data_IF_525749187941
#
_entry.id   IF_525749187941
#
_cell.length_a   1.000
_cell.length_b   1.000
_cell.length_c   1.000
_cell.angle_alpha   90.00
_cell.angle_beta   90.00
_cell.angle_gamma   90.00
#
_symmetry.space_group_name_H-M   'P 1'
#
loop_
_entity.id
_entity.type
_entity.pdbx_description
1 polymer ?
#
# COMPACT_ATOMS: atom_id res chain seq x y z
N UNK A 1 -7.67 20.07 11.36
CA UNK A 1 -6.37 18.86 11.90
C UNK A 1 -7.02 18.40 9.88
N UNK A 2 -5.53 17.38 9.23
CA UNK A 2 -5.37 17.45 8.18
C UNK A 2 -5.75 15.56 8.50
N UNK A 3 -6.88 15.17 7.50
CA UNK A 3 -7.15 13.89 7.16
C UNK A 3 -7.06 12.98 6.33
N UNK A 4 -6.05 11.81 6.79
CA UNK A 4 -5.82 10.73 6.32
C UNK A 4 -6.40 9.64 6.06
N UNK A 5 -6.73 9.13 5.04
CA UNK A 5 -8.16 7.91 4.80
C UNK A 5 -6.82 6.57 4.28
N UNK A 6 -6.91 5.47 5.34
CA UNK A 6 -6.10 4.26 4.85
C UNK A 6 -7.09 3.32 4.63
N UNK A 7 -6.81 2.68 3.57
CA UNK A 7 -7.20 1.35 3.15
C UNK A 7 -6.39 0.21 3.81
N UNK A 8 -7.45 -0.93 3.90
CA UNK A 8 -6.94 -2.18 4.55
C UNK A 8 -5.88 -1.80 5.93
N UNK A 9 -6.30 -1.16 6.88
CA UNK A 9 -6.01 -0.61 7.95
C UNK A 9 -6.25 -1.45 9.24
N UNK A 10 -6.67 -2.36 8.99
CA UNK A 10 -6.88 -3.03 10.43
C UNK A 10 -5.74 -3.78 10.70
N UNK A 11 -4.74 -4.29 9.52
CA UNK A 11 -3.93 -5.28 10.27
C UNK A 11 -2.81 -4.42 9.11
N UNK A 12 -1.10 -4.91 9.96
CA UNK A 12 -0.15 -5.14 8.95
C UNK A 12 0.55 -3.31 8.73
N UNK A 13 0.77 -3.35 7.38
CA UNK A 13 1.31 -2.27 7.00
C UNK A 13 0.52 -0.48 6.92
N UNK A 14 -1.10 -1.39 7.03
CA UNK A 14 -2.11 -0.54 6.81
C UNK A 14 -2.21 0.20 8.39
N UNK A 15 -2.23 -0.90 9.19
CA UNK A 15 -2.42 -0.53 10.49
C UNK A 15 -1.36 0.56 11.35
N UNK A 16 0.04 -0.41 10.88
CA UNK A 16 1.49 0.42 10.77
C UNK A 16 1.41 2.29 10.12
N UNK A 17 0.96 2.31 9.47
CA UNK A 17 0.82 3.42 8.64
C UNK A 17 -0.32 4.29 9.78
N UNK A 18 -1.53 3.81 9.64
CA UNK A 18 -2.86 4.44 10.88
C UNK A 18 -1.77 5.06 12.29
N UNK A 19 -0.93 3.78 12.62
CA UNK A 19 -0.58 4.66 14.22
C UNK A 19 0.39 5.71 13.68
N UNK A 20 1.41 5.03 12.75
CA UNK A 20 2.40 6.66 12.07
C UNK A 20 2.08 8.09 12.25
N UNK A 21 0.68 8.23 11.35
CA UNK A 21 -0.02 9.30 10.75
C UNK A 21 -0.83 9.47 12.20
N UNK A 22 -1.13 8.53 13.14
CA UNK A 22 -2.15 9.53 14.16
C UNK A 22 -0.62 10.41 15.02
N UNK A 23 0.50 9.54 15.25
CA UNK A 23 1.67 10.06 16.02
C UNK A 23 2.49 11.61 15.14
N UNK A 24 2.06 11.50 14.20
CA UNK A 24 1.85 12.97 13.53
C UNK A 24 1.11 13.92 13.50
N UNK A 25 -0.08 13.60 14.50
CA UNK A 25 -1.25 14.68 14.41
C UNK A 25 -2.20 14.58 14.03
N UNK A 26 -2.13 13.86 12.37
CA UNK A 26 -3.10 13.59 11.72
C UNK A 26 -4.43 12.92 12.16
N UNK A 27 -5.68 13.20 11.50
CA UNK A 27 -6.86 12.69 11.49
C UNK A 27 -7.09 11.56 10.95
N UNK A 28 -7.20 10.42 11.64
CA UNK A 28 -7.38 8.83 10.80
C UNK A 28 -8.59 8.52 10.34
N UNK A 29 -8.79 8.14 9.70
CA UNK A 29 -9.78 6.80 8.84
C UNK A 29 -9.43 6.03 8.76
N UNK A 30 -9.39 5.17 9.50
CA UNK A 30 -9.11 3.33 9.28
C UNK A 30 -10.18 2.42 8.58
N UNK A 31 -10.03 2.39 6.93
CA UNK A 31 -11.07 1.44 6.17
C UNK A 31 -10.26 -0.04 5.98
N UNK A 32 -11.66 -0.61 6.54
CA UNK A 32 -11.08 -2.01 6.21
C UNK A 32 -12.47 -3.41 5.82
N UNK A 33 -12.45 -4.05 5.08
CA UNK A 33 -13.58 -4.77 4.69
C UNK A 33 -13.71 -6.17 5.94
N UNK A 34 -12.40 -6.21 6.59
CA UNK A 34 -12.57 -6.78 7.83
C UNK A 34 -13.26 -6.13 9.08
N UNK A 35 -14.74 -6.44 9.52
CA UNK A 35 -14.90 -5.28 10.48
C UNK A 35 -14.68 -6.03 12.18
N UNK A 36 -14.66 -7.16 11.73
CA UNK A 36 -14.40 -7.80 13.55
C UNK A 36 -12.54 -7.69 13.77
N UNK A 37 -11.79 -7.41 12.78
CA UNK A 37 -10.35 -7.26 13.05
C UNK A 37 -10.21 -5.52 13.03
N UNK A 38 -10.95 -4.71 12.25
CA UNK A 38 -10.59 -3.25 12.13
C UNK A 38 -11.45 -2.96 13.69
N UNK A 39 -12.11 -3.35 13.97
CA UNK A 39 -12.99 -2.81 15.38
C UNK A 39 -11.95 -3.06 16.61
N UNK A 40 -11.46 -4.51 16.67
CA UNK A 40 -10.24 -4.79 17.47
C UNK A 40 -9.13 -3.87 17.34
N UNK A 41 -8.55 -3.37 16.00
CA UNK A 41 -7.51 -2.95 16.19
C UNK A 41 -7.99 -1.22 15.73
N UNK A 42 -8.69 -0.61 16.29
CA UNK A 42 -8.98 0.57 15.96
C UNK A 42 -8.22 1.44 17.02
N UNK A 43 -8.17 2.53 16.40
CA UNK A 43 -7.15 3.93 17.07
C UNK A 43 -8.08 4.72 17.66
N UNK A 44 -7.60 5.19 18.77
CA UNK A 44 -8.25 6.72 19.91
C UNK A 44 -8.39 7.56 18.49
N UNK A 45 -9.90 8.15 18.70
CA UNK A 45 -10.20 8.97 18.06
C UNK A 45 -9.83 8.79 16.25
N UNK A 46 -9.71 7.92 15.85
CA UNK A 46 -9.95 7.48 14.28
C UNK A 46 -11.32 7.32 14.01
N UNK A 47 -11.66 7.30 12.78
CA UNK A 47 -12.84 6.73 12.31
C UNK A 47 -12.81 5.55 11.43
N UNK A 48 -13.37 4.42 12.38
CA UNK A 48 -13.34 3.35 11.10
C UNK A 48 -14.72 3.34 10.24
N UNK A 49 -14.31 2.77 8.78
CA UNK A 49 -15.43 2.42 7.92
C UNK A 49 -15.23 0.77 7.01
N UNK A 50 -16.19 0.24 7.58
CA UNK A 50 -16.46 -0.72 6.69
C UNK A 50 -16.72 -1.01 5.25
N UNK A 51 -15.97 -1.15 4.60
CA UNK A 51 -15.89 -1.18 2.66
C UNK A 51 -14.93 -1.88 2.14
N UNK A 52 -15.66 -2.70 1.45
CA UNK A 52 -15.01 -3.45 0.09
C UNK A 52 -14.77 -1.93 -0.98
N UNK A 53 -13.36 -2.26 -1.08
CA UNK A 53 -12.79 -1.14 -2.07
C UNK A 53 -12.91 -1.54 -3.44
N UNK A 54 -13.33 -3.15 -3.78
CA UNK A 54 -13.41 -3.61 -5.20
C UNK A 54 -14.63 -3.21 -5.51
N UNK A 55 -15.55 -2.91 -4.47
CA UNK A 55 -17.04 -1.97 -5.13
C UNK A 55 -17.38 -0.85 -4.98
N UNK A 56 -17.68 -0.19 -5.98
CA UNK A 56 -17.54 1.02 -6.53
C UNK A 56 -18.86 1.87 -5.51
N UNK A 57 -19.73 1.57 -5.31
CA UNK A 57 -21.16 2.21 -4.39
C UNK A 57 -20.36 2.28 -2.96
N UNK A 58 -19.84 1.18 -2.43
CA UNK A 58 -19.07 1.47 -1.38
C UNK A 58 -18.24 2.46 -1.06
N UNK A 59 -16.88 2.57 -1.51
CA UNK A 59 -15.89 3.84 -2.13
C UNK A 59 -16.51 4.64 -2.68
N UNK A 60 -17.58 4.92 -2.87
CA UNK A 60 -18.67 6.44 -3.14
C UNK A 60 -19.28 6.93 -1.60
N UNK A 61 -19.75 6.07 -1.24
CA UNK A 61 -20.24 6.21 0.51
C UNK A 61 -19.23 6.15 1.43
N UNK A 62 -18.22 5.95 1.60
CA UNK A 62 -17.09 5.87 2.21
C UNK A 62 -16.32 7.30 1.99
N UNK A 63 -16.63 7.81 0.69
CA UNK A 63 -15.79 9.54 0.35
C UNK A 63 -16.84 10.41 0.91
N UNK A 64 -17.77 9.95 0.80
CA UNK A 64 -18.98 11.24 1.30
C UNK A 64 -19.21 11.23 2.72
N UNK A 65 -18.63 10.24 3.69
CA UNK A 65 -18.89 9.76 4.96
C UNK A 65 -17.74 10.26 5.72
N UNK A 66 -16.77 10.35 5.16
CA UNK A 66 -15.23 11.08 5.42
C UNK A 66 -15.78 12.59 5.30
N UNK A 67 -16.02 12.53 3.88
CA UNK A 67 -16.67 14.50 3.84
C UNK A 67 -17.38 15.16 4.66
N UNK A 68 -18.43 14.32 5.10
CA UNK A 68 -19.36 14.78 6.16
C UNK A 68 -19.04 15.06 7.36
N UNK A 69 -18.61 14.11 7.86
CA UNK A 69 -17.41 14.32 9.07
C UNK A 69 -16.55 15.21 9.52
N UNK A 70 -15.68 15.27 8.08
CA UNK A 70 -14.02 16.09 8.37
C UNK A 70 -14.21 17.41 7.14
N UNK A 71 -14.97 17.22 6.24
CA UNK A 71 -14.82 18.45 5.28
C UNK A 71 -13.64 18.36 4.60
N UNK A 72 -12.84 17.37 4.67
CA UNK A 72 -11.30 17.18 3.56
C UNK A 72 -11.15 15.69 3.74
N UNK A 73 -10.31 15.70 2.70
CA UNK A 73 -9.03 14.51 2.41
C UNK A 73 -7.63 15.11 2.23
N UNK A 74 -6.72 14.83 2.98
CA UNK A 74 -5.71 15.47 2.95
C UNK A 74 -4.51 14.17 1.97
N UNK A 75 -4.90 12.93 2.33
CA UNK A 75 -3.64 11.88 2.15
C UNK A 75 -4.96 10.74 2.08
N UNK A 76 -4.70 10.14 0.75
CA UNK A 76 -5.09 8.73 0.71
C UNK A 76 -3.89 7.58 0.25
N UNK A 77 -4.18 6.48 1.15
CA UNK A 77 -3.02 5.71 1.12
C UNK A 77 -3.98 4.92 0.75
N UNK A 78 -3.48 3.89 -0.19
CA UNK A 78 -4.00 2.91 -1.28
C UNK A 78 -3.06 1.41 -0.76
N UNK A 79 -3.48 1.34 0.59
CA UNK A 79 -2.80 -0.20 0.83
C UNK A 79 -3.59 -1.60 1.18
N UNK A 80 -4.92 -1.43 0.86
CA UNK A 80 -5.55 -2.83 0.79
C UNK A 80 -5.58 -3.09 -0.33
N UNK A 81 -5.33 -5.00 -0.14
CA UNK A 81 -4.79 -5.78 -0.85
C UNK A 81 -4.82 -6.64 -0.68
N UNK A 82 -4.80 -7.96 -1.47
CA UNK A 82 -4.99 -9.43 -1.88
C UNK A 82 -4.04 -9.85 -2.27
N UNK A 83 -3.10 -11.27 -1.90
CA UNK A 83 -2.52 -12.18 -2.81
C UNK A 83 -2.92 -13.48 -2.50
N UNK A 84 -2.87 -13.89 -3.77
CA UNK A 84 -3.15 -15.59 -4.37
C UNK A 84 -1.78 -15.87 -4.59
N UNK A 85 -1.62 -16.97 -4.58
CA UNK A 85 -0.11 -17.69 -4.93
C UNK A 85 -0.03 -19.15 -5.74
N UNK A 86 0.19 -19.21 -6.76
CA UNK A 86 0.09 -20.86 -7.48
C UNK A 86 0.50 -20.45 -8.73
N UNK A 87 1.18 -21.96 -9.34
CA UNK A 87 1.66 -21.98 -10.60
C UNK A 87 0.57 -20.88 -11.54
N UNK A 88 1.16 -20.85 -12.80
CA UNK A 88 0.48 -19.88 -13.66
C UNK A 88 -0.56 -20.76 -14.25
N UNK A 89 -0.63 -22.03 -14.89
CA UNK A 89 -1.68 -23.08 -14.93
C UNK A 89 -2.36 -23.45 -14.42
N UNK A 90 -2.58 -23.27 -12.86
CA UNK A 90 -3.65 -23.47 -11.78
C UNK A 90 -4.45 -21.92 -11.22
N UNK A 91 -3.68 -20.88 -11.75
CA UNK A 91 -4.46 -19.20 -11.45
C UNK A 91 -5.73 -19.76 -12.59
N UNK A 92 -6.78 -20.04 -12.00
CA UNK A 92 -8.49 -19.68 -12.77
C UNK A 92 -8.72 -18.11 -12.68
N UNK A 93 -9.09 -17.93 -13.60
CA UNK A 93 -9.76 -16.38 -14.30
C UNK A 93 -10.57 -16.11 -13.48
N UNK A 94 -11.31 -16.22 -12.11
CA UNK A 94 -11.72 -16.35 -11.16
C UNK A 94 -10.94 -15.27 -9.89
N UNK A 95 -9.73 -16.24 -9.60
CA UNK A 95 -8.99 -15.70 -8.91
C UNK A 95 -7.56 -14.49 -9.49
N UNK A 96 -7.88 -14.75 -10.61
CA UNK A 96 -7.06 -13.90 -11.32
C UNK A 96 -8.04 -12.43 -11.09
N UNK A 97 -9.21 -12.17 -11.74
CA UNK A 97 -10.34 -11.59 -11.08
C UNK A 97 -10.34 -11.02 -9.57
N UNK A 98 -10.41 -11.71 -9.20
CA UNK A 98 -10.47 -10.95 -7.19
C UNK A 98 -9.38 -10.44 -7.01
N UNK A 99 -7.86 -10.80 -7.33
CA UNK A 99 -6.66 -10.19 -7.37
C UNK A 99 -6.97 -9.05 -7.90
N UNK A 100 -7.29 -8.42 -9.39
CA UNK A 100 -7.02 -7.30 -10.03
C UNK A 100 -8.89 -6.75 -9.20
N UNK A 101 -9.85 -6.70 -9.23
CA UNK A 101 -11.01 -6.29 -8.63
C UNK A 101 -10.24 -5.62 -7.29
N UNK A 102 -9.20 -6.17 -6.29
CA UNK A 102 -9.46 -5.29 -4.85
C UNK A 102 -8.14 -4.58 -5.26
N UNK A 103 -7.14 -5.24 -5.64
CA UNK A 103 -5.34 -4.68 -5.67
C UNK A 103 -5.24 -3.34 -6.81
N UNK A 104 -6.11 -3.21 -8.26
CA UNK A 104 -5.88 -2.44 -9.15
C UNK A 104 -7.52 -1.65 -9.06
N UNK A 105 -8.33 -2.36 -9.81
CA UNK A 105 -9.76 -1.65 -9.42
C UNK A 105 -10.20 -0.52 -8.23
N UNK A 106 -9.96 -1.26 -6.99
CA UNK A 106 -10.15 -0.46 -5.78
C UNK A 106 -9.00 0.11 -5.84
N UNK A 107 -7.88 0.39 -6.38
CA UNK A 107 -6.68 1.55 -5.86
C UNK A 107 -7.26 2.59 -7.01
N UNK A 108 -7.81 2.42 -8.14
CA UNK A 108 -8.24 3.64 -8.82
C UNK A 108 -9.83 3.97 -8.54
N UNK A 109 -10.41 2.97 -7.75
CA UNK A 109 -11.79 3.44 -7.44
C UNK A 109 -11.76 4.42 -6.41
N UNK A 110 -10.98 4.74 -5.11
CA UNK A 110 -10.54 5.33 -4.18
C UNK A 110 -9.97 6.68 -4.77
N UNK A 111 -8.95 6.69 -5.36
CA UNK A 111 -8.17 7.43 -5.94
C UNK A 111 -9.11 8.25 -6.62
N UNK A 112 -9.93 7.93 -7.72
CA UNK A 112 -11.38 8.53 -8.13
C UNK A 112 -12.20 9.40 -7.50
N UNK A 113 -12.42 8.59 -6.41
CA UNK A 113 -13.83 9.14 -5.60
C UNK A 113 -13.29 9.82 -4.74
N UNK A 114 -11.86 10.04 -4.40
CA UNK A 114 -11.37 11.53 -3.32
C UNK A 114 -10.29 12.49 -4.32
N UNK A 115 -10.86 12.35 -5.35
CA UNK A 115 -10.16 13.62 -6.32
C UNK A 115 -10.54 14.59 -6.09
N UNK A 116 -11.72 15.33 -5.77
CA UNK A 116 -12.25 16.72 -5.93
C UNK A 116 -12.17 17.05 -4.25
N UNK A 117 -11.85 16.16 -3.14
CA UNK A 117 -11.34 16.84 -2.37
C UNK A 117 -10.21 16.69 -1.99
N UNK A 118 -9.27 15.80 -3.04
CA UNK A 118 -7.17 16.25 -2.48
C UNK A 118 -7.07 17.46 -3.52
N UNK A 119 -7.76 17.93 -5.13
CA UNK A 119 -7.80 18.98 -5.68
C UNK A 119 -7.85 20.40 -4.32
N UNK A 120 -8.97 20.24 -3.46
CA UNK A 120 -9.12 21.65 -2.03
C UNK A 120 -7.87 21.41 -1.57
N UNK A 121 -7.84 20.19 -1.28
CA UNK A 121 -6.32 20.42 0.01
C UNK A 121 -4.69 20.03 -0.39
N UNK A 122 -4.67 20.18 -2.00
CA UNK A 122 -3.88 19.98 -2.75
C UNK A 122 -2.49 18.64 -1.78
N UNK A 123 -3.72 17.45 -1.68
CA UNK A 123 -3.45 16.42 -1.53
C UNK A 123 -2.16 15.45 -1.67
N UNK A 124 -2.13 14.15 -0.99
CA UNK A 124 -1.51 12.92 -1.79
C UNK A 124 -1.81 12.10 -1.53
N UNK A 125 -1.65 11.12 -3.08
CA UNK A 125 -1.86 9.62 -2.97
C UNK A 125 -0.33 8.98 -2.50
N UNK A 126 -0.73 7.95 -1.78
CA UNK A 126 0.52 6.95 -1.96
C UNK A 126 -0.21 5.72 -1.88
N UNK A 127 0.50 4.95 -3.66
CA UNK A 127 -0.13 3.46 -3.45
C UNK A 127 1.15 2.86 -3.13
N UNK A 128 0.33 1.89 -2.82
CA UNK A 128 1.10 0.51 -2.18
C UNK A 128 1.60 -0.44 -3.26
N UNK A 129 2.59 -0.82 -3.91
CA UNK A 129 3.03 -1.32 -4.82
C UNK A 129 3.65 -2.80 -4.07
N UNK A 130 4.75 -2.89 -4.59
CA UNK A 130 5.35 -4.78 -3.76
C UNK A 130 6.82 -4.73 -4.89
N UNK A 131 7.90 -4.92 -4.49
CA UNK A 131 8.82 -5.18 -5.18
C UNK A 131 8.38 -7.23 -6.40
N UNK A 132 7.40 -7.43 -6.55
CA UNK A 132 6.80 -8.09 -7.31
C UNK A 132 6.28 -7.41 -8.31
N UNK A 133 5.86 -6.38 -8.71
CA UNK A 133 5.60 -5.66 -9.12
C UNK A 133 6.74 -4.42 -10.06
N UNK A 134 7.84 -4.75 -9.59
CA UNK A 134 8.85 -4.67 -9.98
C UNK A 134 9.39 -5.26 -10.93
N UNK A 135 9.85 -6.79 -10.26
CA UNK A 135 10.35 -7.66 -10.88
C UNK A 135 10.06 -8.82 -10.77
N UNK A 136 9.72 -9.71 -11.60
CA UNK A 136 9.20 -10.87 -11.90
C UNK A 136 9.35 -12.31 -10.53
N UNK A 137 8.23 -12.38 -9.46
CA UNK A 137 8.60 -13.68 -8.60
C UNK A 137 7.77 -14.66 -8.94
N UNK A 138 8.17 -15.92 -8.62
CA UNK A 138 7.57 -17.34 -8.85
C UNK A 138 5.75 -17.31 -8.25
N UNK A 139 5.10 -18.14 -8.76
CA UNK A 139 3.99 -18.37 -7.93
C UNK A 139 2.87 -16.76 -7.45
N UNK A 140 3.35 -15.87 -8.96
CA UNK A 140 2.81 -14.82 -8.01
C UNK A 140 1.96 -13.79 -9.42
N UNK A 141 1.10 -15.02 -10.41
CA UNK A 141 1.21 -14.31 -12.05
C UNK A 141 0.19 -13.00 -11.62
N UNK A 142 -1.05 -13.01 -10.68
CA UNK A 142 -2.56 -12.27 -10.54
C UNK A 142 -1.85 -11.54 -10.10
N UNK A 143 -1.07 -11.12 -8.72
CA UNK A 143 -0.40 -10.41 -7.50
C UNK A 143 0.63 -9.66 -7.74
N UNK A 144 1.80 -10.17 -8.96
CA UNK A 144 2.71 -9.42 -9.42
C UNK A 144 2.04 -8.24 -10.32
N UNK A 145 1.18 -8.65 -11.15
CA UNK A 145 0.66 -8.19 -12.24
C UNK A 145 0.19 -7.32 -12.03
N UNK A 146 -1.11 -7.43 -10.81
CA UNK A 146 -1.98 -6.04 -10.47
C UNK A 146 -0.59 -5.59 -9.60
N UNK A 147 0.10 -5.57 -8.77
CA UNK A 147 1.57 -4.24 -8.48
C UNK A 147 2.17 -3.84 -9.63
N UNK A 148 2.44 -4.79 -10.73
CA UNK A 148 3.04 -3.44 -11.84
C UNK A 148 1.59 -2.62 -12.23
N UNK A 149 0.40 -3.34 -13.03
CA UNK A 149 -0.58 -2.39 -12.92
C UNK A 149 -0.46 -1.27 -11.84
N UNK A 150 -0.40 -1.07 -10.37
CA UNK A 150 -0.48 -0.42 -9.75
C UNK A 150 0.65 0.93 -9.85
N UNK A 151 1.75 0.15 -10.20
CA UNK A 151 2.76 1.21 -9.85
C UNK A 151 3.18 1.83 -11.53
N UNK A 152 2.47 1.51 -12.14
CA UNK A 152 1.68 2.44 -13.83
C UNK A 152 0.96 3.23 -13.28
N UNK A 153 0.04 3.00 -13.01
CA UNK A 153 -1.39 3.88 -12.15
C UNK A 153 -1.13 4.93 -11.68
N UNK A 154 0.11 4.92 -10.74
CA UNK A 154 0.53 5.51 -10.33
C UNK A 154 0.76 7.03 -11.14
N UNK A 155 1.75 6.53 -11.70
CA UNK A 155 2.94 7.39 -12.67
C UNK A 155 1.36 8.69 -13.64
N UNK A 156 0.67 7.28 -14.20
CA UNK A 156 -0.17 8.12 -15.08
C UNK A 156 -1.16 9.40 -14.17
N UNK A 157 -2.01 8.59 -12.84
CA UNK A 157 -2.04 9.72 -11.80
C UNK A 157 -1.36 10.77 -10.99
N UNK A 158 0.19 10.98 -11.43
CA UNK A 158 1.04 11.92 -11.21
C UNK A 158 1.37 12.71 -11.96
N UNK A 159 0.83 12.44 -13.37
CA UNK A 159 0.55 13.35 -14.61
C UNK A 159 -0.35 13.75 -14.42
N UNK A 160 -1.28 13.81 -14.47
CA UNK A 160 -2.78 14.20 -14.55
C UNK A 160 -3.27 14.92 -13.18
N UNK A 161 -2.78 14.27 -12.47
CA UNK A 161 -3.13 15.45 -10.56
C UNK A 161 -2.17 16.34 -10.51
N UNK A 162 -0.82 16.34 -11.02
CA UNK A 162 0.09 17.27 -10.59
C UNK A 162 -0.55 18.68 -10.94
N UNK A 163 -1.10 19.17 -11.99
CA UNK A 163 -1.78 20.13 -12.64
C UNK A 163 -2.43 20.83 -11.00
N UNK A 164 -3.36 20.32 -10.23
CA UNK A 164 -3.68 20.37 -9.09
C UNK A 164 -2.96 20.73 -7.66
N UNK A 165 -1.86 20.51 -7.70
CA UNK A 165 -0.98 20.27 -7.17
C UNK A 165 -0.73 19.14 -5.99
N UNK A 166 -1.98 17.84 -6.50
CA UNK A 166 -1.93 16.65 -5.65
C UNK A 166 -0.54 15.84 -6.37
N UNK A 167 0.01 14.95 -4.80
CA UNK A 167 1.06 14.49 -5.48
C UNK A 167 1.02 13.48 -5.48
N UNK A 168 1.64 11.82 -6.13
CA UNK A 168 1.39 10.84 -6.12
C UNK A 168 2.00 9.88 -6.70
N UNK A 169 2.47 9.41 -5.51
CA UNK A 169 3.59 8.02 -5.52
C UNK A 169 3.37 6.78 -4.68
N UNK A 170 3.99 5.58 -5.25
CA UNK A 170 4.04 4.28 -5.26
C UNK A 170 4.91 3.82 -3.98
N UNK A 171 4.69 3.38 -2.95
CA UNK A 171 5.71 2.43 -1.94
C UNK A 171 5.87 1.06 -2.68
N UNK A 172 6.96 0.42 -2.61
CA UNK A 172 6.82 -0.71 -3.46
C UNK A 172 7.55 -1.49 -2.09
N UNK A 173 7.23 -2.55 -1.08
CA UNK A 173 7.92 -3.09 -0.12
C UNK A 173 8.37 -4.42 -0.55
N UNK A 174 9.56 -4.87 0.15
CA UNK A 174 10.16 -6.13 0.07
C UNK A 174 9.45 -7.09 0.82
N UNK A 175 9.95 -8.46 1.09
CA UNK A 175 9.62 -8.83 2.32
C UNK A 175 9.75 -8.20 3.52
N UNK A 176 8.25 -8.20 3.74
CA UNK A 176 8.27 -7.42 5.60
C UNK A 176 8.03 -8.48 6.44
N UNK A 177 8.10 -8.50 7.63
CA UNK A 177 7.48 -9.76 8.81
C UNK A 177 6.49 -9.28 9.50
N UNK A 178 5.40 -9.54 8.13
CA UNK A 178 3.49 -9.10 8.35
C UNK A 178 3.68 -10.39 9.13
N UNK A 179 1.83 -10.87 9.81
CA UNK A 179 1.26 -12.12 10.10
C UNK A 179 1.25 -12.50 8.99
N UNK A 180 0.88 -12.03 7.71
CA UNK A 180 0.56 -13.11 6.81
C UNK A 180 1.56 -13.69 6.15
N UNK A 181 2.85 -12.86 5.76
CA UNK A 181 4.12 -13.37 5.20
C UNK A 181 4.92 -14.19 6.44
N UNK A 182 4.98 -14.34 7.97
CA UNK A 182 5.16 -15.39 8.81
C UNK A 182 4.60 -16.64 8.80
N UNK A 183 2.81 -16.40 7.71
CA UNK A 183 2.26 -17.72 8.27
C UNK A 183 2.46 -18.76 7.09
N UNK A 184 3.08 -18.52 5.84
CA UNK A 184 2.97 -18.94 4.85
C UNK A 184 4.62 -19.08 4.47
N UNK A 185 5.50 -18.72 5.15
CA UNK A 185 7.26 -18.54 4.99
C UNK A 185 7.54 -19.48 5.76
N UNK A 186 8.55 -20.50 5.31
CA UNK A 186 9.07 -21.60 6.02
C UNK A 186 10.58 -20.91 6.77
N UNK A 187 11.57 -21.58 7.26
CA UNK A 187 12.68 -20.77 7.43
C UNK A 187 13.65 -21.07 6.64
N UNK A 188 13.86 -21.77 5.62
CA UNK A 188 14.03 -21.86 4.17
C UNK A 188 14.07 -21.01 3.43
N UNK A 189 12.67 -20.56 2.96
CA UNK A 189 12.24 -19.78 2.81
C UNK A 189 13.10 -18.27 3.28
N UNK A 190 12.91 -17.77 4.50
CA UNK A 190 13.36 -16.78 5.39
C UNK A 190 14.87 -16.69 4.82
N UNK A 191 15.92 -17.63 5.38
CA UNK A 191 16.79 -17.84 5.11
C UNK A 191 18.08 -17.12 3.29
N UNK A 192 16.80 -17.84 2.10
CA UNK A 192 16.64 -17.22 1.41
C UNK A 192 16.82 -15.85 0.98
N UNK A 193 15.88 -15.04 1.18
CA UNK A 193 15.24 -14.15 1.33
C UNK A 193 16.20 -13.30 1.62
N UNK A 194 17.07 -13.73 3.48
CA UNK A 194 18.19 -12.98 4.24
C UNK A 194 19.26 -12.96 3.30
N UNK A 195 19.45 -14.15 2.39
CA UNK A 195 20.76 -13.98 1.47
C UNK A 195 20.68 -13.68 0.68
N UNK A 196 18.98 -13.37 -0.03
CA UNK A 196 19.14 -12.12 -1.64
C UNK A 196 18.86 -10.71 -1.04
N UNK A 197 18.93 -10.43 0.27
CA UNK A 197 18.20 -9.10 0.56
C UNK A 197 19.70 -8.52 0.84
N UNK A 198 20.27 -6.84 0.72
CA UNK A 198 21.46 -6.70 0.97
C UNK A 198 21.68 -6.47 2.63
N UNK A 199 20.42 -5.85 2.84
CA UNK A 199 20.41 -5.87 4.90
C UNK A 199 20.47 -6.96 5.75
N UNK A 200 20.09 -8.24 4.47
CA UNK A 200 19.97 -9.02 5.29
C UNK A 200 18.99 -9.81 6.04
N UNK A 201 17.74 -9.03 6.27
CA UNK A 201 16.58 -8.97 7.29
C UNK A 201 15.58 -8.93 6.30
N UNK A 202 14.15 -9.35 6.71
CA UNK A 202 13.08 -8.68 6.71
C UNK A 202 12.69 -7.07 6.89
N UNK A 203 11.93 -6.07 6.28
CA UNK A 203 11.71 -5.18 6.89
C UNK A 203 10.62 -5.40 7.88
N UNK A 204 10.41 -3.99 8.69
CA UNK A 204 9.02 -4.17 9.55
C UNK A 204 7.66 -3.63 8.71
N UNK A 205 6.95 -3.82 9.21
CA UNK A 205 5.53 -2.54 8.88
C UNK A 205 5.77 -1.30 9.46
N UNK A 206 6.55 -0.86 10.29
CA UNK A 206 6.68 0.72 10.94
C UNK A 206 7.94 0.89 10.05
N UNK A 207 8.50 -0.03 9.30
CA UNK A 207 9.79 1.01 8.48
C UNK A 207 9.05 1.11 7.14
N UNK A 208 8.28 0.26 6.53
CA UNK A 208 7.04 0.88 5.99
C UNK A 208 6.43 2.18 5.92
N UNK A 209 5.93 2.05 6.89
CA UNK A 209 4.88 3.28 7.70
C UNK A 209 5.48 4.70 7.43
N UNK A 210 6.68 4.38 8.47
CA UNK A 210 7.82 6.06 7.79
C UNK A 210 7.73 6.11 6.40
N UNK A 211 8.31 5.26 5.80
CA UNK A 211 8.20 5.74 4.23
C UNK A 211 6.95 5.92 3.85
N UNK A 212 5.45 6.18 3.64
CA UNK A 212 4.66 6.25 3.52
C UNK A 212 4.23 7.51 4.31
N UNK A 213 4.26 7.96 5.33
CA UNK A 213 4.42 9.10 6.31
C UNK A 213 5.17 10.04 5.47
N UNK A 214 6.57 10.14 5.38
CA UNK A 214 7.35 10.88 4.80
C UNK A 214 6.78 11.27 3.31
N UNK A 215 6.05 10.38 2.54
CA UNK A 215 5.66 10.78 1.32
C UNK A 215 4.61 11.18 1.31
N UNK A 216 3.66 11.14 2.54
CA UNK A 216 2.38 12.23 2.52
C UNK A 216 3.15 13.80 3.59
N UNK A 217 4.43 13.72 3.94
CA UNK A 217 4.33 15.31 4.67
C UNK A 217 4.99 16.32 3.32
N UNK A 218 5.18 17.35 4.33
CA UNK A 218 5.56 18.60 3.37
C UNK A 218 7.11 17.75 2.91
N UNK A 219 7.76 17.52 3.57
CA UNK A 219 9.46 17.22 2.89
C UNK A 219 9.49 16.70 2.16
N UNK A 220 8.66 16.10 1.55
CA UNK A 220 8.23 14.90 -0.20
C UNK A 220 7.70 15.86 -0.93
N UNK A 221 7.52 17.61 -0.64
CA UNK A 221 6.86 18.47 -1.61
C UNK A 221 7.11 18.28 -2.97
N UNK A 222 8.56 18.14 -3.55
CA UNK A 222 8.91 18.08 -4.60
C UNK A 222 8.45 16.47 -5.30
N UNK A 223 8.17 15.63 -4.74
CA UNK A 223 8.43 14.24 -5.05
C UNK A 223 6.69 13.92 -5.33
N UNK A 224 6.83 13.97 -6.51
CA UNK A 224 5.41 13.12 -7.25
C UNK A 224 5.96 11.88 -8.69
N UNK A 225 5.20 11.06 -8.88
CA UNK A 225 5.59 9.98 -9.40
C UNK A 225 6.40 8.94 -9.61
N UNK A 226 6.96 9.11 -8.54
CA UNK A 226 7.75 7.91 -7.90
C UNK A 226 7.47 6.52 -7.67
N UNK A 227 8.40 6.05 -7.77
CA UNK A 227 8.61 4.47 -7.54
C UNK A 227 9.72 3.84 -6.35
N UNK A 228 9.40 3.88 -5.41
CA UNK A 228 10.30 3.75 -4.29
C UNK A 228 10.01 2.57 -3.43
N UNK A 229 11.33 1.77 -3.65
CA UNK A 229 11.40 0.47 -3.19
C UNK A 229 11.77 0.49 -2.10
N UNK A 230 11.24 -0.43 -0.77
CA UNK A 230 11.40 -0.23 0.86
C UNK A 230 11.85 -1.61 0.98
N UNK A 231 12.66 -2.11 0.35
CA UNK A 231 13.13 -3.31 0.33
C UNK A 231 14.35 -4.01 0.68
N UNK A 232 15.41 -3.08 1.69
CA UNK A 232 16.51 -3.26 2.00
C UNK A 232 17.43 -3.39 0.99
N UNK A 233 17.39 -3.07 -0.43
CA UNK A 233 18.10 -3.72 -1.52
C UNK A 233 18.19 -4.39 -2.57
N UNK A 234 16.90 -4.86 -2.31
CA UNK A 234 16.48 -6.45 -2.90
C UNK A 234 16.37 -6.37 -4.08
N UNK A 235 15.43 -5.30 -4.61
CA UNK A 235 15.37 -4.69 -6.09
C UNK A 235 16.46 -4.22 -6.73
N UNK A 236 17.84 -3.69 -6.13
CA UNK A 236 18.45 -2.88 -6.74
C UNK A 236 19.33 -4.08 -6.61
N UNK A 237 19.76 -5.05 -6.21
CA UNK A 237 20.91 -6.34 -6.59
C UNK A 237 20.78 -6.97 -7.17
N UNK A 238 21.58 -7.19 -8.37
CA UNK A 238 21.74 -7.67 -9.35
C UNK A 238 22.21 -9.49 -9.41
N UNK A 239 22.95 -9.20 -8.99
CA UNK A 239 23.75 -10.10 -8.13
C UNK A 239 24.18 -10.38 -6.55
N UNK A 240 23.58 -11.15 -5.49
CA UNK A 240 24.07 -11.30 -4.61
C UNK A 240 25.14 -12.61 -4.65
N UNK A 241 26.07 -11.88 -3.68
CA UNK A 241 26.67 -13.54 -3.52
C UNK A 241 27.06 -13.38 -1.79
N UNK A 242 26.31 -14.03 -1.30
CA UNK A 242 26.52 -13.83 0.40
C UNK A 242 27.87 -14.77 0.76
N UNK A 243 28.37 -15.38 -0.18
CA UNK A 243 29.60 -16.07 0.61
C UNK A 243 30.52 -14.58 0.69
N UNK A 244 30.69 -13.81 0.07
CA UNK A 244 31.43 -12.80 0.56
C UNK A 244 30.95 -12.04 1.56
N UNK A 245 30.29 -12.47 2.08
CA UNK A 245 29.74 -11.72 3.51
C UNK A 245 30.02 -12.27 4.46
N UNK A 246 31.03 -12.96 4.93
CA UNK A 246 31.69 -14.02 5.38
C UNK A 246 32.97 -13.94 5.85
N UNK A 247 33.75 -12.96 5.00
CA UNK A 247 34.76 -12.61 5.26
C UNK A 247 34.99 -11.02 5.60
#
# INVERSE_FOLDING_TARGET
MKVSVITGAARGIGLATAKAMTAEGYQVVQVDRDTQELASALLPGAMALDVDISDPDQVAEMVAAVLKKHDRIDHLINNAGVAEFGPMGDCDFSQWRRVMATNLDGTFLCSQAATEALKRTRGTIVNIGSISGLRASTLRVAYGTSKAAVIQLTKQQAAELGEFGIRVNCVCPGPVRTKLAMAVHSQEIIDAYHDAIPLNRYGTEDEIAHTIAFLCSHKASYITGQVLAADGGFDSTGVGLPALRAT
#
